data_IF_783444601642
#
_entry.id   IF_783444601642
#
_cell.length_a   1.000
_cell.length_b   1.000
_cell.length_c   1.000
_cell.angle_alpha   90.00
_cell.angle_beta   90.00
_cell.angle_gamma   90.00
#
_symmetry.space_group_name_H-M   'P 1'
#
loop_
_entity.id
_entity.type
_entity.pdbx_description
1 polymer ?
#
# COMPACT_ATOMS: atom_id res chain seq x y z
N UNK A 1 52.38 5.21 -12.65
CA UNK A 1 51.43 4.58 -12.11
C UNK A 1 51.67 4.76 -10.60
N UNK A 2 52.18 5.19 -10.20
CA UNK A 2 52.65 5.45 -8.91
C UNK A 2 51.88 7.03 -8.10
N UNK A 3 51.30 7.73 -8.86
CA UNK A 3 50.49 8.98 -8.18
C UNK A 3 49.09 8.57 -7.96
N UNK A 4 48.53 7.50 -8.18
CA UNK A 4 47.30 7.44 -7.70
C UNK A 4 47.22 6.34 -6.31
N UNK A 5 48.34 6.12 -6.29
CA UNK A 5 48.34 5.00 -4.82
C UNK A 5 48.22 6.39 -3.29
N UNK A 6 48.90 7.77 -3.31
CA UNK A 6 48.48 8.45 -2.45
C UNK A 6 47.59 9.51 -2.34
N UNK A 7 46.53 9.73 -3.22
CA UNK A 7 45.44 10.31 -3.61
C UNK A 7 44.37 9.66 -2.42
N UNK A 8 44.29 8.31 -2.24
CA UNK A 8 43.56 7.67 -1.39
C UNK A 8 43.23 8.02 0.12
N UNK A 9 44.71 8.27 0.56
CA UNK A 9 44.76 8.51 1.79
C UNK A 9 45.10 9.81 2.49
N UNK A 10 44.46 10.68 1.89
CA UNK A 10 43.71 12.57 2.05
C UNK A 10 42.34 12.84 2.00
N UNK A 11 41.70 11.62 1.79
CA UNK A 11 39.82 11.80 1.82
C UNK A 11 39.26 11.81 3.24
N UNK A 12 40.34 11.34 4.04
CA UNK A 12 40.12 10.51 5.55
C UNK A 12 39.84 11.96 6.62
N UNK A 13 40.13 12.37 5.99
CA UNK A 13 40.77 13.49 7.28
C UNK A 13 40.36 15.04 6.88
N UNK A 14 38.94 15.61 6.47
CA UNK A 14 38.28 17.07 6.39
C UNK A 14 36.86 17.11 6.01
N UNK A 15 36.23 16.52 6.73
CA UNK A 15 35.00 17.04 6.93
C UNK A 15 34.60 16.88 8.34
N UNK A 16 34.95 18.51 8.85
CA UNK A 16 34.17 18.82 10.38
C UNK A 16 33.16 18.76 10.54
N UNK A 17 32.64 18.38 11.78
CA UNK A 17 32.15 18.30 13.01
C UNK A 17 31.10 19.59 12.69
N UNK A 18 29.80 19.76 12.23
CA UNK A 18 28.87 20.59 12.07
C UNK A 18 28.08 19.75 12.88
N UNK A 19 27.27 20.23 13.90
CA UNK A 19 25.49 19.78 14.67
C UNK A 19 25.08 20.30 13.80
N UNK A 20 24.36 19.10 12.54
CA UNK A 20 23.28 19.52 11.53
C UNK A 20 22.37 18.47 12.67
N UNK A 21 21.25 19.61 13.69
CA UNK A 21 20.11 18.76 14.25
C UNK A 21 19.59 18.26 13.60
N UNK A 22 19.40 17.05 12.86
CA UNK A 22 18.74 15.92 12.53
C UNK A 22 17.74 15.60 13.31
N UNK A 23 16.80 15.85 13.22
CA UNK A 23 15.46 15.22 13.93
C UNK A 23 15.26 13.60 12.94
N UNK A 24 15.80 12.88 13.30
CA UNK A 24 15.83 11.60 12.63
C UNK A 24 14.41 11.30 13.04
N UNK A 25 13.96 10.97 11.90
CA UNK A 25 12.72 10.50 11.45
C UNK A 25 13.05 9.26 11.65
N UNK A 26 12.88 8.44 12.51
CA UNK A 26 13.31 7.07 12.40
C UNK A 26 12.18 6.23 11.56
N UNK A 27 12.84 6.34 10.12
CA UNK A 27 12.04 5.46 9.46
C UNK A 27 12.59 4.05 9.77
N UNK A 28 11.61 3.68 10.50
CA UNK A 28 11.55 2.19 10.78
C UNK A 28 10.49 1.68 9.52
N UNK A 29 10.84 0.41 9.21
CA UNK A 29 10.71 0.09 7.81
C UNK A 29 9.22 -0.68 7.93
N UNK A 30 8.33 0.31 8.45
CA UNK A 30 7.22 -0.67 9.03
C UNK A 30 6.22 -0.60 7.62
N UNK A 31 6.03 -1.81 7.10
CA UNK A 31 5.02 -1.89 5.76
C UNK A 31 4.02 -1.19 6.12
N UNK A 32 3.67 -0.39 4.71
CA UNK A 32 2.11 0.29 4.91
C UNK A 32 1.26 -0.54 5.29
N UNK A 33 -0.07 0.03 5.11
CA UNK A 33 -1.19 -0.25 5.30
C UNK A 33 -1.44 -1.56 4.16
N UNK A 34 -1.51 -0.78 3.30
CA UNK A 34 -1.80 -1.27 1.82
C UNK A 34 -0.72 -2.69 1.54
N UNK A 35 0.58 -2.54 2.05
CA UNK A 35 1.29 -3.84 1.71
C UNK A 35 1.10 -4.74 2.94
N UNK A 36 0.85 -4.63 4.08
CA UNK A 36 0.36 -5.51 4.63
C UNK A 36 -1.05 -6.05 4.56
N UNK A 37 -2.21 -5.07 4.20
CA UNK A 37 -3.12 -5.91 3.67
C UNK A 37 -3.32 -7.17 2.27
N UNK A 38 -2.37 -6.70 1.49
CA UNK A 38 -1.87 -7.50 0.16
C UNK A 38 -1.17 -9.08 1.32
N UNK A 39 -0.33 -8.71 2.14
CA UNK A 39 0.39 -9.85 2.68
C UNK A 39 -0.20 -10.59 3.43
N UNK A 40 -1.55 -10.08 4.12
CA UNK A 40 -2.77 -11.33 4.65
C UNK A 40 -3.08 -11.99 3.44
N UNK A 41 -3.58 -11.28 2.06
CA UNK A 41 -4.60 -11.45 1.00
C UNK A 41 -3.93 -12.73 0.53
N UNK A 42 -2.45 -12.45 0.37
CA UNK A 42 -2.24 -13.39 -0.30
C UNK A 42 -1.88 -14.70 0.92
N UNK A 43 -1.28 -15.05 1.54
CA UNK A 43 -1.69 -15.93 2.81
C UNK A 43 -2.76 -16.84 2.56
N UNK A 44 -4.16 -16.00 2.70
CA UNK A 44 -5.74 -16.44 2.31
C UNK A 44 -5.94 -16.29 3.88
N UNK A 45 -5.42 -15.41 4.38
CA UNK A 45 -6.05 -14.60 6.01
C UNK A 45 -7.12 -13.66 5.66
N UNK A 46 -7.92 -14.01 5.47
CA UNK A 46 -9.11 -13.09 4.61
C UNK A 46 -10.02 -12.02 6.01
N UNK A 47 -9.80 -13.03 7.14
CA UNK A 47 -10.04 -12.55 8.39
C UNK A 47 -9.28 -11.28 8.95
N UNK A 48 -8.06 -11.26 8.76
CA UNK A 48 -6.89 -10.55 8.84
C UNK A 48 -6.80 -9.14 8.07
N UNK A 49 -7.22 -9.48 6.78
CA UNK A 49 -6.81 -8.49 5.57
C UNK A 49 -8.67 -7.80 5.52
N UNK A 50 -9.47 -8.38 6.24
CA UNK A 50 -10.36 -7.92 5.60
C UNK A 50 -10.62 -6.25 6.23
N UNK A 51 -10.25 -6.10 7.46
CA UNK A 51 -10.51 -4.71 8.16
C UNK A 51 -9.53 -3.60 7.62
N UNK A 52 -8.01 -4.15 6.85
CA UNK A 52 -7.39 -3.46 6.27
C UNK A 52 -8.07 -2.85 5.22
N UNK A 53 -8.50 -3.77 4.33
CA UNK A 53 -9.02 -3.46 2.83
C UNK A 53 -10.14 -2.62 2.97
N UNK A 54 -10.97 -2.60 4.42
CA UNK A 54 -12.17 -1.91 4.45
C UNK A 54 -11.55 -0.19 4.40
N UNK A 55 -10.68 -0.36 5.53
CA UNK A 55 -10.20 0.86 5.53
C UNK A 55 -9.76 1.52 4.04
N UNK A 56 -9.14 0.90 3.31
CA UNK A 56 -8.13 1.28 2.45
C UNK A 56 -9.35 1.62 1.41
N UNK A 57 -10.62 0.86 1.43
CA UNK A 57 -11.83 0.95 0.45
C UNK A 57 -12.39 2.53 0.56
N UNK A 58 -12.80 2.74 1.95
CA UNK A 58 -13.36 3.68 2.52
C UNK A 58 -12.41 5.20 2.33
N UNK A 59 -11.62 4.81 1.79
CA UNK A 59 -10.47 5.77 1.90
C UNK A 59 -10.31 6.59 0.09
N UNK A 60 -9.65 7.28 -0.56
CA UNK A 60 -9.19 7.34 -2.07
C UNK A 60 -8.95 6.48 -2.69
N UNK A 61 -8.66 4.97 -2.31
CA UNK A 61 -8.45 4.11 -3.48
C UNK A 61 -9.43 3.09 -3.46
N UNK A 62 -10.42 3.54 -3.31
CA UNK A 62 -11.48 3.02 -3.42
C UNK A 62 -12.45 1.85 -4.20
N UNK A 63 -12.22 2.66 -5.48
CA UNK A 63 -12.13 1.70 -6.85
C UNK A 63 -11.33 0.67 -7.02
N UNK A 64 -9.43 0.73 -6.94
CA UNK A 64 -8.72 0.00 -6.98
C UNK A 64 -8.75 -1.08 -6.02
N UNK A 65 -9.24 -0.90 -4.48
CA UNK A 65 -8.85 -1.80 -3.64
C UNK A 65 -10.75 -2.51 -3.84
N UNK A 66 -11.59 -2.27 -4.29
CA UNK A 66 -12.79 -2.83 -4.16
C UNK A 66 -12.83 -4.22 -4.44
N UNK A 67 -12.11 -4.94 -5.79
CA UNK A 67 -12.04 -6.31 -5.40
C UNK A 67 -11.63 -6.94 -4.58
N UNK A 68 -10.48 -6.49 -3.91
CA UNK A 68 -9.87 -7.18 -2.98
C UNK A 68 -11.35 -7.50 -1.55
N UNK A 69 -11.33 -6.03 -1.15
CA UNK A 69 -12.37 -6.30 -0.38
C UNK A 69 -13.45 -6.74 -0.15
N UNK A 70 -14.25 -7.00 -1.74
CA UNK A 70 -15.19 -8.08 -1.90
C UNK A 70 -14.91 -9.00 -1.92
N UNK A 71 -13.48 -9.53 -2.08
CA UNK A 71 -13.19 -11.38 -1.69
C UNK A 71 -13.27 -11.72 -0.99
N UNK A 72 -12.50 -10.66 -0.12
CA UNK A 72 -12.26 -10.57 2.07
C UNK A 72 -13.66 -11.05 2.23
N UNK A 73 -14.66 -10.15 2.31
CA UNK A 73 -16.25 -10.37 2.94
C UNK A 73 -16.53 -11.08 1.74
N UNK A 74 -16.81 -12.61 0.72
CA UNK A 74 -17.00 -13.29 0.47
C UNK A 74 -16.29 -14.59 1.35
N UNK A 75 -15.23 -14.67 1.15
CA UNK A 75 -14.38 -15.62 1.82
C UNK A 75 -14.35 -15.67 3.32
N UNK A 76 -14.66 -14.65 4.14
CA UNK A 76 -15.11 -14.68 5.44
C UNK A 76 -16.93 -14.56 5.73
N UNK A 77 -17.49 -14.76 4.55
CA UNK A 77 -18.93 -14.79 4.63
C UNK A 77 -19.51 -14.15 5.37
N UNK A 78 -19.23 -12.67 4.91
CA UNK A 78 -20.01 -11.47 5.17
C UNK A 78 -21.08 -11.41 4.19
N UNK A 79 -21.84 -12.02 3.75
CA UNK A 79 -22.40 -11.80 2.59
C UNK A 79 -23.57 -11.03 1.93
N UNK A 80 -24.02 -10.43 3.69
CA UNK A 80 -24.50 -9.07 3.37
C UNK A 80 -24.21 -7.97 3.42
N UNK A 81 -22.98 -7.96 3.63
CA UNK A 81 -21.85 -6.38 3.61
C UNK A 81 -21.42 -6.82 1.82
N UNK A 82 -21.33 -7.93 1.85
CA UNK A 82 -20.69 -8.00 0.19
C UNK A 82 -21.98 -7.77 -0.43
N UNK A 83 -22.59 -8.41 -0.37
CA UNK A 83 -24.10 -7.71 -1.55
C UNK A 83 -23.92 -6.17 -1.39
N UNK A 84 -24.10 -5.34 0.08
CA UNK A 84 -23.96 -3.86 -0.18
C UNK A 84 -23.24 -3.50 -0.93
N UNK A 85 -22.30 -3.35 -0.84
CA UNK A 85 -21.09 -2.97 -1.29
C UNK A 85 -21.13 -2.63 -2.99
N UNK A 86 -21.50 -4.32 -3.22
CA UNK A 86 -21.86 -4.47 -4.21
C UNK A 86 -22.89 -3.37 -5.29
N UNK A 87 -23.76 -3.20 -4.44
CA UNK A 87 -24.73 -1.85 -5.04
C UNK A 87 -24.43 -0.93 -4.98
N UNK A 88 -23.37 -0.77 -3.79
CA UNK A 88 -22.95 0.65 -3.67
C UNK A 88 -21.67 0.97 -4.48
N UNK A 89 -21.18 0.16 -5.36
CA UNK A 89 -20.11 0.52 -6.51
C UNK A 89 -21.08 0.38 -7.75
N UNK A 90 -21.99 -0.40 -7.99
CA UNK A 90 -23.04 -0.22 -9.10
C UNK A 90 -23.67 1.14 -9.25
N UNK A 91 -24.28 1.81 -8.16
CA UNK A 91 -24.89 3.37 -7.92
C UNK A 91 -23.55 4.37 -8.36
N UNK A 92 -22.22 4.09 -8.25
CA UNK A 92 -20.74 5.29 -8.40
C UNK A 92 -20.93 5.18 -9.94
N UNK A 93 -21.12 3.85 -10.74
CA UNK A 93 -21.02 3.37 -12.10
C UNK A 93 -22.18 3.04 -13.06
N UNK A 94 -22.90 4.20 -12.75
CA UNK A 94 -23.74 3.72 -13.76
C UNK A 94 -23.53 3.89 -15.24
N UNK A 95 -22.52 3.90 -16.00
CA UNK A 95 -22.33 4.09 -17.45
C UNK A 95 -21.94 3.34 -17.83
N UNK A 96 -20.72 2.14 -17.20
CA UNK A 96 -20.24 1.17 -18.06
C UNK A 96 -20.51 0.34 -18.24
N UNK A 97 -21.95 -0.39 -18.02
CA UNK A 97 -22.81 -1.06 -18.73
C UNK A 97 -23.44 -0.96 -20.16
N UNK A 98 -23.14 0.57 -20.47
CA UNK A 98 -23.51 1.15 -22.25
C UNK A 98 -22.43 1.38 -22.92
N UNK A 99 -22.22 -0.35 -22.99
CA UNK A 99 -21.80 -0.39 -24.49
C UNK A 99 -22.80 -1.39 -24.78
N UNK A 100 -24.06 -0.49 -25.43
CA UNK A 100 -25.19 -1.32 -26.50
C UNK A 100 -23.99 -1.27 -27.59
N UNK A 101 -23.97 -3.14 -27.93
CA UNK A 101 -23.62 -3.16 -29.01
C UNK A 101 -24.18 -3.25 -29.95
N UNK A 102 -23.82 -2.07 -30.93
CA UNK A 102 -24.03 -1.59 -32.15
C UNK A 102 -24.04 -3.05 -33.30
#
# INVERSE_FOLDING_TARGET
>A
MKTHLSILLIFCAAIGFTPIASAQVKQGNTPSKQQTAFQFYQQRDFKSALPLFKELYDGSQGSSIYPYYLQCLIETKDFDKAEETVKNEMKKTPNQQRLDVD
#
